data_IF_761345846438
#
_entry.id   IF_761345846438
#
_cell.length_a   1.000
_cell.length_b   1.000
_cell.length_c   1.000
_cell.angle_alpha   90.00
_cell.angle_beta   90.00
_cell.angle_gamma   90.00
#
_symmetry.space_group_name_H-M   'P 1'
#
loop_
_entity.id
_entity.type
_entity.pdbx_description
1 polymer ?
#
# COMPACT_ATOMS: atom_id res chain seq x y z
N UNK A 1 22.61 -26.03 49.40
CA UNK A 1 21.19 -25.82 49.27
C UNK A 1 20.83 -25.21 50.96
N UNK A 2 20.07 -23.83 50.88
CA UNK A 2 19.12 -23.59 50.20
C UNK A 2 19.07 -22.20 50.16
N UNK A 3 18.87 -21.20 48.92
CA UNK A 3 18.45 -20.24 48.56
C UNK A 3 17.25 -19.04 49.83
N UNK A 4 18.13 -18.67 50.44
CA UNK A 4 16.82 -17.99 51.47
C UNK A 4 16.20 -17.02 51.13
N UNK A 5 15.45 -17.13 50.38
CA UNK A 5 14.00 -16.57 49.18
C UNK A 5 13.95 -15.44 50.76
N UNK A 6 13.66 -14.12 50.32
CA UNK A 6 12.88 -12.84 51.74
C UNK A 6 11.58 -13.23 51.93
N UNK A 7 11.24 -12.74 53.10
CA UNK A 7 10.31 -12.89 53.96
C UNK A 7 8.79 -12.25 53.30
N UNK A 8 8.02 -12.33 53.85
CA UNK A 8 6.98 -11.53 52.88
C UNK A 8 6.56 -9.80 53.21
N UNK A 9 6.70 -9.40 54.45
CA UNK A 9 7.05 -8.17 54.20
C UNK A 9 7.89 -7.37 54.02
N UNK A 10 9.36 -8.29 53.66
CA UNK A 10 10.33 -7.66 52.84
C UNK A 10 10.10 -7.34 51.53
N UNK A 11 9.27 -8.48 50.72
CA UNK A 11 8.72 -8.43 49.62
C UNK A 11 7.69 -7.15 49.09
N UNK A 12 6.62 -6.86 50.40
CA UNK A 12 6.24 -5.74 49.99
C UNK A 12 6.59 -4.84 49.93
N UNK A 13 7.64 -4.49 50.61
CA UNK A 13 8.45 -3.28 50.94
C UNK A 13 9.66 -2.94 50.21
N UNK A 14 9.64 -4.26 49.60
CA UNK A 14 10.68 -3.86 48.09
C UNK A 14 9.87 -3.45 46.56
N UNK A 15 8.79 -4.07 47.04
CA UNK A 15 7.57 -3.74 45.92
C UNK A 15 6.94 -2.50 46.10
N UNK A 16 6.78 -1.75 47.04
CA UNK A 16 6.61 -0.47 47.35
C UNK A 16 7.84 0.40 47.14
N UNK A 17 8.88 0.14 47.29
CA UNK A 17 10.04 0.80 46.73
C UNK A 17 10.35 1.04 45.56
N UNK A 18 9.91 0.01 45.01
CA UNK A 18 9.79 -0.39 43.58
C UNK A 18 9.01 0.64 42.63
N UNK A 19 7.96 0.77 43.10
CA UNK A 19 6.57 1.40 42.97
C UNK A 19 6.80 2.84 42.71
N UNK A 20 7.43 3.35 44.28
CA UNK A 20 7.86 4.79 44.33
C UNK A 20 8.58 5.19 43.46
N UNK A 21 10.18 4.83 43.65
CA UNK A 21 11.25 5.21 41.97
C UNK A 21 10.69 5.40 40.57
N UNK A 22 9.82 4.41 40.20
CA UNK A 22 8.93 4.22 38.84
C UNK A 22 8.42 5.83 38.80
N UNK A 23 7.53 5.66 39.89
CA UNK A 23 6.23 7.09 40.10
C UNK A 23 7.95 8.22 39.94
N UNK A 24 8.59 8.42 40.50
CA UNK A 24 9.79 9.17 41.07
C UNK A 24 10.26 9.50 39.53
N UNK A 25 10.72 8.60 38.75
CA UNK A 25 11.08 8.64 37.70
C UNK A 25 10.47 9.09 36.60
N UNK A 26 8.65 8.55 36.79
CA UNK A 26 7.72 9.36 35.88
C UNK A 26 7.67 10.97 35.59
N UNK A 27 7.50 11.18 36.91
CA UNK A 27 7.61 12.71 37.14
C UNK A 27 8.77 13.47 36.71
N UNK A 28 9.98 13.20 36.89
CA UNK A 28 11.06 13.76 36.29
C UNK A 28 11.14 13.55 34.87
N UNK A 29 10.62 12.38 34.23
CA UNK A 29 10.09 12.57 32.48
C UNK A 29 9.49 13.69 32.12
N UNK A 30 8.35 13.52 33.35
CA UNK A 30 6.97 14.85 32.51
C UNK A 30 8.03 16.25 32.88
N UNK A 31 8.51 16.18 33.89
CA UNK A 31 9.33 18.04 34.37
C UNK A 31 10.10 18.36 33.12
N UNK A 32 11.02 17.58 33.36
CA UNK A 32 12.33 17.51 31.68
C UNK A 32 11.34 17.87 30.47
N UNK A 33 10.30 16.81 30.38
CA UNK A 33 9.27 17.19 28.42
C UNK A 33 9.02 18.56 28.75
N UNK A 34 8.35 18.88 30.01
CA UNK A 34 8.00 19.79 30.13
C UNK A 34 8.50 21.23 29.75
N UNK A 35 9.74 21.15 30.53
CA UNK A 35 11.02 22.19 30.05
C UNK A 35 11.47 22.16 28.75
N UNK A 36 11.42 21.09 28.26
CA UNK A 36 12.27 20.75 27.45
C UNK A 36 11.48 21.48 25.92
N UNK A 37 9.86 21.79 26.43
CA UNK A 37 8.80 22.72 24.98
C UNK A 37 9.65 23.85 25.25
N UNK A 38 9.41 24.30 26.56
CA UNK A 38 10.03 25.82 26.38
C UNK A 38 11.46 26.18 25.64
N UNK A 39 11.35 27.91 25.12
CA UNK A 39 12.07 28.46 23.81
C UNK A 39 13.69 28.10 25.05
N UNK A 40 15.03 28.08 24.92
CA UNK A 40 16.07 27.85 25.66
C UNK A 40 16.11 29.30 26.15
N UNK A 41 15.49 30.17 25.90
CA UNK A 41 15.81 31.70 26.47
C UNK A 41 14.87 31.79 27.56
N UNK A 42 13.42 31.03 27.76
CA UNK A 42 12.29 30.92 28.74
C UNK A 42 12.49 30.35 30.03
N UNK A 43 13.60 29.81 29.89
CA UNK A 43 14.17 28.48 30.66
C UNK A 43 14.22 29.17 32.34
N UNK A 44 13.92 28.91 33.41
CA UNK A 44 14.50 29.36 34.82
C UNK A 44 16.24 28.98 34.94
N UNK A 45 16.83 29.08 35.69
CA UNK A 45 18.09 29.00 36.52
C UNK A 45 17.75 27.22 37.40
N UNK A 46 16.63 27.12 37.53
CA UNK A 46 16.52 26.16 38.42
C UNK A 46 16.18 24.89 37.00
N UNK A 47 15.39 25.41 36.35
CA UNK A 47 15.48 24.28 35.04
C UNK A 47 16.31 24.10 34.00
N UNK A 48 17.05 24.82 34.19
CA UNK A 48 18.14 24.37 33.08
C UNK A 48 19.40 23.59 34.34
N UNK A 49 19.62 23.77 35.58
CA UNK A 49 19.95 22.68 36.56
C UNK A 49 19.48 21.48 36.33
N UNK A 50 18.21 21.78 36.50
CA UNK A 50 17.18 20.19 35.97
C UNK A 50 18.03 19.56 34.73
N UNK A 51 17.46 19.73 33.85
CA UNK A 51 18.11 19.04 32.65
C UNK A 51 19.59 18.77 32.66
N UNK A 52 20.94 19.38 33.08
CA UNK A 52 22.09 19.33 33.31
C UNK A 52 21.71 17.69 34.07
N UNK A 53 21.41 17.80 35.30
CA UNK A 53 21.46 16.56 36.41
C UNK A 53 20.55 15.63 35.67
N UNK A 54 19.92 15.37 34.65
CA UNK A 54 18.95 14.98 33.67
C UNK A 54 19.42 14.61 32.28
N UNK A 55 20.68 14.62 32.50
CA UNK A 55 21.57 14.66 30.67
C UNK A 55 20.92 13.59 29.41
N UNK A 56 21.11 12.12 29.96
CA UNK A 56 20.74 11.05 29.48
C UNK A 56 18.95 11.05 29.13
N UNK A 57 18.15 11.42 30.37
CA UNK A 57 16.86 11.87 29.80
C UNK A 57 16.44 12.69 28.74
N UNK A 58 17.66 14.09 28.99
CA UNK A 58 17.03 14.77 27.94
C UNK A 58 17.37 14.26 26.51
N UNK A 59 18.97 13.64 26.14
CA UNK A 59 19.27 13.39 24.96
C UNK A 59 18.16 12.56 24.15
N UNK A 60 17.75 11.67 25.23
CA UNK A 60 16.91 10.42 25.05
C UNK A 60 15.41 10.78 24.26
N UNK A 61 14.46 12.12 25.28
CA UNK A 61 13.92 13.30 25.04
C UNK A 61 13.98 13.84 23.73
N UNK A 62 15.14 14.43 23.70
CA UNK A 62 15.12 15.40 22.24
C UNK A 62 15.34 14.18 21.12
N UNK A 63 15.76 12.87 21.33
CA UNK A 63 16.30 11.71 20.30
C UNK A 63 14.95 11.48 19.75
N UNK A 64 13.50 11.19 20.86
CA UNK A 64 12.37 10.91 20.58
C UNK A 64 11.64 11.91 19.77
N UNK A 65 12.44 13.68 19.98
CA UNK A 65 11.48 14.57 19.39
C UNK A 65 12.01 14.91 17.70
N UNK A 66 12.96 14.29 17.49
CA UNK A 66 14.09 14.55 16.38
C UNK A 66 13.07 13.43 15.64
N UNK A 67 13.53 11.99 16.11
CA UNK A 67 12.11 11.09 14.99
C UNK A 67 11.12 11.41 15.02
N UNK A 68 10.29 11.59 15.73
CA UNK A 68 8.93 12.17 15.52
C UNK A 68 8.71 13.51 13.92
N UNK A 69 9.51 14.49 14.46
CA UNK A 69 9.99 15.31 13.39
C UNK A 69 9.55 14.89 12.31
N UNK A 70 10.77 13.94 11.95
CA UNK A 70 11.37 13.12 11.16
C UNK A 70 10.21 12.06 10.49
N UNK A 71 9.63 11.75 11.08
CA UNK A 71 8.55 11.17 10.81
C UNK A 71 7.05 11.89 10.25
N UNK A 72 6.88 13.00 10.62
CA UNK A 72 6.41 14.07 10.11
C UNK A 72 6.10 13.88 9.06
N UNK A 73 7.67 14.54 8.41
CA UNK A 73 7.80 15.13 7.33
C UNK A 73 8.14 14.37 6.29
N UNK A 74 8.47 12.94 6.60
CA UNK A 74 8.16 12.19 5.71
C UNK A 74 6.82 11.38 5.38
N UNK A 75 5.70 12.16 6.00
CA UNK A 75 4.11 11.93 5.35
C UNK A 75 3.62 13.02 4.85
N UNK A 76 4.35 13.91 5.03
CA UNK A 76 3.93 15.45 4.27
C UNK A 76 3.99 14.97 3.20
N UNK A 77 2.79 15.27 2.33
CA UNK A 77 3.01 15.57 0.53
C UNK A 77 3.49 16.54 0.35
N UNK A 78 4.79 16.59 -0.40
CA UNK A 78 5.08 17.41 -1.14
C UNK A 78 4.41 17.52 -2.41
N UNK A 79 4.53 18.57 -3.20
CA UNK A 79 4.06 18.95 -5.03
C UNK A 79 5.33 20.25 -5.57
N UNK A 80 6.05 19.08 -6.35
CA UNK A 80 6.72 20.61 -7.01
C UNK A 80 5.34 21.25 -8.07
N UNK A 81 6.20 22.51 -8.28
CA UNK A 81 5.59 23.43 -8.59
C UNK A 81 5.44 23.36 -10.21
N UNK A 82 4.67 23.47 -10.87
CA UNK A 82 4.20 23.17 -12.41
C UNK A 82 5.47 23.96 -13.33
N UNK A 83 5.95 24.54 -12.93
CA UNK A 83 7.18 24.49 -14.47
C UNK A 83 8.93 23.42 -13.45
N UNK A 84 9.15 23.56 -12.48
CA UNK A 84 10.05 22.23 -12.28
C UNK A 84 8.78 20.87 -12.35
N UNK A 85 7.85 20.50 -12.33
CA UNK A 85 7.39 19.59 -12.57
C UNK A 85 7.61 19.01 -14.17
N UNK A 86 7.37 20.04 -15.27
CA UNK A 86 7.42 20.05 -16.54
C UNK A 86 9.07 19.61 -16.37
N UNK A 87 9.99 20.29 -16.29
CA UNK A 87 10.88 19.69 -16.30
C UNK A 87 11.38 19.05 -16.12
N UNK A 88 11.05 17.90 -14.84
CA UNK A 88 11.54 16.66 -14.79
C UNK A 88 10.83 15.84 -15.05
N UNK A 89 9.21 16.14 -15.50
CA UNK A 89 8.68 15.14 -16.87
C UNK A 89 9.41 14.96 -17.94
N UNK A 90 10.24 16.02 -18.28
CA UNK A 90 10.81 15.60 -19.74
C UNK A 90 12.49 15.02 -19.54
N UNK A 91 12.98 14.99 -18.43
CA UNK A 91 14.24 14.30 -18.00
C UNK A 91 13.82 12.69 -18.00
N UNK A 92 12.29 12.71 -17.48
CA UNK A 92 11.64 11.22 -17.24
C UNK A 92 11.60 10.79 -18.77
N UNK A 93 10.67 11.45 -20.04
CA UNK A 93 10.71 10.88 -20.85
C UNK A 93 11.46 10.64 -21.93
N UNK A 94 13.37 11.30 -22.10
CA UNK A 94 14.44 11.28 -22.57
C UNK A 94 14.66 9.94 -21.51
N UNK A 95 14.59 9.36 -20.13
CA UNK A 95 14.87 8.15 -19.71
C UNK A 95 13.88 6.95 -20.35
N UNK A 96 12.65 7.06 -20.55
CA UNK A 96 11.89 6.39 -21.13
C UNK A 96 12.22 6.20 -22.33
N UNK A 97 12.12 7.16 -23.14
CA UNK A 97 12.42 6.84 -24.53
C UNK A 97 14.12 6.02 -24.34
N UNK A 98 15.18 6.18 -23.61
CA UNK A 98 16.59 5.51 -23.97
C UNK A 98 16.58 4.07 -22.88
N UNK A 99 15.95 3.96 -22.32
CA UNK A 99 15.45 2.48 -21.45
C UNK A 99 15.41 1.59 -22.76
N UNK A 100 16.62 0.57 -22.41
CA UNK A 100 16.47 -0.75 -22.93
C UNK A 100 15.63 -1.58 -22.62
N UNK A 101 15.12 -1.35 -21.12
CA UNK A 101 14.24 -2.50 -20.02
C UNK A 101 13.79 -1.61 -18.84
N UNK A 102 13.03 -1.21 -19.26
CA UNK A 102 11.76 -0.14 -18.31
C UNK A 102 11.29 -1.09 -17.64
N UNK A 103 11.40 -1.17 -16.28
CA UNK A 103 10.21 -1.86 -15.51
C UNK A 103 9.63 -0.82 -14.73
N UNK A 104 7.84 -1.03 -14.21
CA UNK A 104 7.20 -0.69 -13.52
C UNK A 104 6.72 -1.13 -12.23
N UNK A 105 6.81 -0.02 -11.43
CA UNK A 105 6.64 -0.40 -9.87
C UNK A 105 5.58 0.38 -9.42
N UNK A 106 4.44 -0.47 -9.34
CA UNK A 106 2.82 0.45 -8.74
C UNK A 106 2.73 0.25 -7.60
N UNK A 107 1.88 1.04 -6.79
CA UNK A 107 1.60 1.07 -5.72
C UNK A 107 0.03 2.01 -5.63
N UNK A 108 -0.94 1.76 -4.23
CA UNK A 108 -2.05 2.59 -4.19
C UNK A 108 -2.24 3.57 -4.48
N UNK A 109 -1.33 4.44 -4.48
CA UNK A 109 -1.33 5.79 -4.98
C UNK A 109 -1.63 6.12 -6.15
N UNK A 110 -1.37 4.98 -7.40
CA UNK A 110 -2.18 5.79 -8.60
C UNK A 110 -3.81 4.83 -8.86
N UNK A 111 -4.26 4.71 -7.34
CA UNK A 111 -5.71 4.31 -7.57
C UNK A 111 -6.69 4.87 -6.99
N UNK A 112 -5.98 6.08 -6.54
CA UNK A 112 -6.52 6.72 -5.38
C UNK A 112 -7.55 7.83 -6.27
N UNK A 113 -6.82 8.09 -7.54
CA UNK A 113 -8.13 9.02 -8.39
C UNK A 113 -9.51 8.41 -8.86
N UNK A 114 -9.63 6.71 -9.05
CA UNK A 114 -10.53 5.95 -8.58
C UNK A 114 -11.04 5.68 -7.44
N UNK A 115 -10.97 6.56 -6.54
CA UNK A 115 -11.57 6.63 -5.28
C UNK A 115 -11.31 5.49 -4.30
N UNK A 116 -10.11 4.54 -4.43
CA UNK A 116 -9.42 3.86 -3.84
C UNK A 116 -8.85 4.48 -2.72
N UNK A 117 -8.83 4.17 -1.75
CA UNK A 117 -8.27 4.80 -0.42
C UNK A 117 -6.82 4.28 -0.67
N UNK A 118 -5.73 4.97 -0.54
CA UNK A 118 -4.65 4.34 -0.59
C UNK A 118 -4.15 3.79 1.18
N UNK A 119 -3.03 3.25 1.11
CA UNK A 119 -2.74 2.69 2.53
C UNK A 119 -2.26 3.72 3.94
N UNK A 120 -1.12 4.75 2.96
CA UNK A 120 -0.30 5.45 4.04
C UNK A 120 -0.58 6.90 4.10
N UNK A 121 -1.40 7.79 2.56
CA UNK A 121 -1.64 8.53 2.55
C UNK A 121 -2.50 9.60 3.55
N UNK A 122 -2.34 10.51 3.91
CA UNK A 122 -3.44 11.89 4.84
C UNK A 122 -4.52 11.17 5.05
N UNK A 123 -5.17 10.52 4.07
CA UNK A 123 -6.48 9.83 4.14
C UNK A 123 -6.23 8.32 4.27
N UNK A 124 -5.28 7.50 4.21
CA UNK A 124 -5.09 6.23 3.77
C UNK A 124 -5.53 5.77 5.14
N UNK A 125 -5.74 3.84 4.67
CA UNK A 125 -6.19 3.43 5.85
C UNK A 125 -5.87 3.15 6.70
N UNK A 126 -4.70 3.14 6.79
CA UNK A 126 -3.50 2.68 7.96
C UNK A 126 -3.38 4.07 8.88
N UNK A 127 -3.30 5.44 7.95
CA UNK A 127 -3.27 7.19 8.76
C UNK A 127 -4.66 6.94 9.49
N UNK A 128 -5.78 6.63 8.67
CA UNK A 128 -7.38 6.73 9.42
C UNK A 128 -7.34 5.56 10.76
N UNK A 129 -6.50 4.40 10.57
CA UNK A 129 -6.69 3.40 11.59
C UNK A 129 -6.28 3.89 12.89
N UNK A 130 -4.97 4.76 12.53
CA UNK A 130 -4.31 5.57 13.75
C UNK A 130 -4.61 6.42 14.13
N UNK A 131 -5.06 6.99 13.59
CA UNK A 131 -6.25 8.39 13.89
C UNK A 131 -7.39 7.92 15.10
N UNK A 132 -7.20 6.51 15.28
CA UNK A 132 -9.32 5.96 15.52
C UNK A 132 -9.78 6.15 14.80
N UNK A 133 -10.11 6.60 13.39
CA UNK A 133 -11.53 7.20 12.31
C UNK A 133 -11.68 5.80 11.93
N UNK A 134 -12.62 5.41 11.84
CA UNK A 134 -13.48 4.69 11.25
C UNK A 134 -13.50 4.31 9.66
N UNK A 135 -12.83 3.19 8.62
CA UNK A 135 -12.46 3.43 7.36
C UNK A 135 -14.38 3.15 6.51
N UNK A 136 -15.06 3.62 6.06
CA UNK A 136 -15.92 3.44 5.40
C UNK A 136 -15.17 2.70 3.96
N UNK A 137 -16.03 1.35 3.95
CA UNK A 137 -15.54 0.81 3.51
C UNK A 137 -15.92 0.83 1.93
N UNK A 138 -15.67 1.58 0.65
CA UNK A 138 -15.87 2.01 -0.44
C UNK A 138 -15.71 0.77 -1.29
N UNK A 139 -17.03 0.81 -1.85
CA UNK A 139 -17.31 -0.23 -2.67
C UNK A 139 -16.62 -0.37 -3.89
N UNK A 140 -15.69 -1.39 -4.10
CA UNK A 140 -14.48 -0.68 -5.11
C UNK A 140 -14.91 -1.51 -6.35
N UNK A 141 -16.02 -2.06 -6.74
CA UNK A 141 -16.65 -2.80 -7.87
C UNK A 141 -16.79 -1.73 -8.53
N UNK A 142 -17.24 -0.60 -8.40
CA UNK A 142 -17.44 0.60 -9.22
C UNK A 142 -16.25 1.19 -9.89
N UNK A 143 -14.71 0.88 -8.96
CA UNK A 143 -13.26 1.76 -9.53
C UNK A 143 -13.59 1.22 -10.95
N UNK A 144 -13.10 2.21 -11.84
CA UNK A 144 -12.33 1.78 -13.00
C UNK A 144 -10.87 2.60 -13.31
N UNK A 145 -10.26 1.79 -14.43
CA UNK A 145 -8.48 2.12 -14.21
C UNK A 145 -8.66 3.55 -14.73
N UNK A 146 -7.32 4.09 -13.95
CA UNK A 146 -6.86 5.24 -13.83
C UNK A 146 -6.11 5.75 -14.71
N UNK A 147 -5.69 7.45 -15.41
CA UNK A 147 -5.73 7.54 -16.80
C UNK A 147 -3.80 7.01 -16.52
N UNK A 148 -3.28 7.21 -14.99
CA UNK A 148 -1.95 5.97 -14.91
C UNK A 148 -2.04 4.54 -15.67
N UNK A 149 -3.12 3.74 -15.01
CA UNK A 149 -3.12 2.68 -15.51
C UNK A 149 -3.36 2.37 -17.11
N UNK A 150 -4.35 3.11 -17.74
CA UNK A 150 -4.19 3.14 -19.14
C UNK A 150 -3.17 3.54 -19.73
N UNK A 151 -1.97 4.55 -19.39
CA UNK A 151 -0.88 5.15 -19.53
C UNK A 151 -0.40 3.58 -19.68
N UNK A 152 0.44 3.44 -18.50
CA UNK A 152 1.05 2.37 -18.22
C UNK A 152 0.56 0.53 -19.59
N UNK A 153 -0.62 0.19 -19.88
CA UNK A 153 -1.17 -0.05 -20.89
C UNK A 153 -0.68 0.39 -22.37
N UNK A 154 -0.71 1.01 -22.16
CA UNK A 154 -0.18 2.14 -23.25
C UNK A 154 1.09 1.57 -23.65
N UNK A 155 2.27 2.08 -22.87
CA UNK A 155 3.72 2.03 -22.66
C UNK A 155 3.71 0.85 -22.79
N UNK A 156 3.40 0.08 -22.42
CA UNK A 156 3.54 -1.47 -22.67
C UNK A 156 3.62 -1.87 -24.37
N UNK A 157 1.91 -1.60 -24.61
CA UNK A 157 1.58 -1.76 -25.96
C UNK A 157 2.90 -1.36 -27.11
N UNK A 158 2.94 -0.22 -26.84
CA UNK A 158 4.08 0.58 -27.54
C UNK A 158 5.83 -0.07 -27.14
N UNK A 159 5.63 -1.01 -26.62
CA UNK A 159 6.99 -2.04 -25.76
C UNK A 159 8.08 -0.85 -25.32
N UNK A 160 7.78 -0.37 -24.82
CA UNK A 160 8.85 0.93 -24.04
C UNK A 160 8.60 0.42 -22.38
N UNK A 161 7.49 0.28 -21.81
CA UNK A 161 7.82 -0.99 -20.72
C UNK A 161 7.28 -2.25 -20.75
N UNK A 162 8.13 -3.16 -20.39
CA UNK A 162 8.58 -4.55 -20.65
C UNK A 162 7.67 -5.31 -19.48
N UNK A 163 7.56 -5.06 -18.35
CA UNK A 163 6.75 -5.37 -17.01
C UNK A 163 6.58 -4.81 -15.93
N UNK A 164 5.25 -4.95 -15.74
CA UNK A 164 4.57 -4.09 -14.16
C UNK A 164 4.46 -5.05 -12.77
N UNK A 165 5.17 -4.51 -11.87
CA UNK A 165 5.37 -5.41 -10.82
C UNK A 165 4.25 -4.25 -9.71
N UNK A 166 3.21 -4.80 -9.35
CA UNK A 166 2.45 -4.46 -8.61
C UNK A 166 1.99 -4.50 -7.17
N UNK A 167 1.83 -3.77 -6.27
CA UNK A 167 1.50 -3.80 -4.92
C UNK A 167 0.19 -3.64 -4.85
N UNK A 168 -0.67 -3.34 -5.53
CA UNK A 168 -2.44 -3.19 -5.48
C UNK A 168 -2.65 -4.89 -6.08
N UNK A 169 -4.03 -4.86 -5.54
CA UNK A 169 -5.08 -6.06 -5.48
C UNK A 169 -6.30 -5.58 -6.29
N UNK A 170 -6.58 -4.65 -6.50
CA UNK A 170 -7.62 -3.74 -7.22
C UNK A 170 -7.68 -4.39 -8.49
N UNK A 171 -6.99 -5.53 -9.15
CA UNK A 171 -7.30 -5.34 -10.42
C UNK A 171 -7.21 -4.53 -11.64
N UNK A 172 -7.01 -3.53 -11.55
CA UNK A 172 -7.16 -2.07 -12.08
C UNK A 172 -5.95 -2.41 -13.53
N UNK A 173 -5.01 -2.88 -13.37
CA UNK A 173 -3.97 -3.52 -14.51
C UNK A 173 -4.42 -4.17 -15.29
N UNK A 174 -5.44 -5.33 -14.93
CA UNK A 174 -5.84 -6.19 -15.87
C UNK A 174 -7.19 -5.52 -16.40
N UNK A 175 -7.77 -4.97 -15.83
CA UNK A 175 -9.21 -4.44 -16.15
C UNK A 175 -8.42 -2.92 -17.65
N UNK A 176 -7.13 -2.82 -17.00
CA UNK A 176 -6.93 -1.41 -18.37
C UNK A 176 -6.69 -2.28 -19.98
N UNK A 177 -6.11 -3.32 -19.47
CA UNK A 177 -6.04 -3.79 -21.05
C UNK A 177 -4.42 -4.23 -20.66
N UNK A 178 -4.14 -4.63 -19.74
CA UNK A 178 -2.31 -4.70 -19.56
C UNK A 178 -2.43 -6.53 -19.58
N UNK A 179 -1.38 -7.13 -20.36
CA UNK A 179 -1.69 -8.64 -20.34
C UNK A 179 -1.12 -9.28 -19.01
N UNK A 180 -1.80 -10.19 -19.02
CA UNK A 180 -1.85 -11.28 -17.88
C UNK A 180 0.07 -11.60 -18.05
N UNK A 181 0.87 -11.65 -18.45
CA UNK A 181 2.02 -12.09 -19.26
C UNK A 181 2.94 -11.26 -18.38
N UNK A 182 3.02 -9.61 -18.39
CA UNK A 182 3.14 -8.19 -18.49
C UNK A 182 3.18 -7.56 -16.83
N UNK A 183 2.58 -8.90 -15.98
CA UNK A 183 2.23 -8.57 -14.59
C UNK A 183 2.37 -9.32 -13.57
N UNK A 184 3.22 -8.88 -12.61
CA UNK A 184 3.24 -9.32 -11.24
C UNK A 184 2.37 -9.04 -10.24
N UNK A 185 1.45 -9.64 -9.77
CA UNK A 185 0.64 -9.10 -8.51
C UNK A 185 0.97 -9.24 -7.12
N UNK A 186 1.54 -8.80 -6.75
CA UNK A 186 2.65 -9.31 -5.88
C UNK A 186 2.23 -9.09 -4.26
N UNK A 187 0.83 -9.13 -4.36
CA UNK A 187 0.17 -8.93 -2.83
C UNK A 187 -1.39 -9.82 -3.15
N UNK A 188 -1.27 -10.43 -3.97
CA UNK A 188 -2.71 -11.03 -5.19
C UNK A 188 -4.02 -9.70 -5.67
N UNK A 189 -4.79 -10.16 -6.20
CA UNK A 189 -6.12 -9.49 -6.73
C UNK A 189 -7.18 -10.17 -6.38
N UNK A 190 -7.80 -9.39 -5.74
CA UNK A 190 -9.18 -9.23 -5.48
C UNK A 190 -9.89 -9.94 -6.57
N UNK A 191 -10.11 -10.09 -7.58
CA UNK A 191 -10.83 -10.74 -8.59
C UNK A 191 -10.81 -11.94 -9.02
N UNK A 192 -9.48 -13.28 -8.01
CA UNK A 192 -8.94 -14.01 -8.31
C UNK A 192 -8.84 -15.41 -7.36
N UNK A 193 -9.50 -16.10 -7.56
CA UNK A 193 -9.79 -17.00 -6.42
C UNK A 193 -8.99 -18.27 -7.12
N UNK A 194 -8.06 -19.17 -6.48
CA UNK A 194 -7.33 -20.37 -7.13
C UNK A 194 -7.75 -21.71 -6.39
N UNK A 195 -7.40 -22.89 -6.96
CA UNK A 195 -7.28 -24.06 -6.46
C UNK A 195 -5.78 -24.56 -6.41
N UNK A 196 -5.15 -24.37 -4.90
CA UNK A 196 -4.14 -25.14 -4.59
C UNK A 196 -4.09 -26.31 -4.41
N UNK A 197 -4.76 -27.53 -4.61
CA UNK A 197 -4.98 -28.87 -4.40
C UNK A 197 -4.84 -29.69 -5.95
N UNK A 198 -5.04 -28.66 -6.96
CA UNK A 198 -4.80 -28.94 -8.38
C UNK A 198 -3.21 -29.03 -9.20
N UNK A 199 -2.35 -29.86 -10.09
CA UNK A 199 -1.34 -29.26 -10.34
C UNK A 199 -0.96 -29.30 -11.59
N UNK A 200 -1.02 -27.87 -12.82
CA UNK A 200 -0.67 -27.05 -11.79
C UNK A 200 -2.03 -26.18 -11.16
N UNK A 201 -1.78 -25.27 -10.00
CA UNK A 201 -2.75 -24.95 -9.66
C UNK A 201 -3.82 -23.84 -11.11
N UNK A 202 -5.02 -24.41 -10.37
CA UNK A 202 -6.34 -23.79 -11.40
C UNK A 202 -6.59 -22.39 -10.94
N UNK A 203 -6.57 -21.62 -11.45
CA UNK A 203 -7.10 -19.94 -11.60
C UNK A 203 -8.82 -19.81 -11.96
N UNK A 204 -9.34 -19.03 -11.20
CA UNK A 204 -10.78 -19.10 -11.43
C UNK A 204 -10.78 -16.94 -11.26
N UNK A 205 -11.12 -16.56 -12.61
CA UNK A 205 -11.20 -15.05 -12.52
C UNK A 205 -12.16 -14.46 -12.35
N UNK A 206 -13.10 -14.09 -11.62
CA UNK A 206 -14.05 -13.40 -11.46
C UNK A 206 -14.74 -12.22 -12.03
N UNK A 207 -15.86 -11.67 -11.93
CA UNK A 207 -16.07 -10.46 -12.15
C UNK A 207 -16.76 -9.77 -10.94
N UNK A 208 -16.38 -10.31 -9.60
CA UNK A 208 -16.93 -9.85 -8.16
C UNK A 208 -15.41 -10.21 -6.90
N UNK A 209 -15.38 -9.05 -6.12
CA UNK A 209 -14.63 -9.49 -5.09
C UNK A 209 -14.68 -11.06 -4.55
N UNK A 210 -13.50 -11.70 -4.38
CA UNK A 210 -13.89 -12.95 -4.08
C UNK A 210 -13.19 -12.77 -2.36
N UNK A 211 -12.92 -11.99 -1.62
CA UNK A 211 -12.28 -11.94 0.01
C UNK A 211 -13.29 -11.44 0.57
N UNK A 212 -14.54 -11.65 0.59
CA UNK A 212 -15.83 -11.11 1.21
C UNK A 212 -15.63 -11.85 2.43
N UNK A 213 -15.44 -12.74 2.75
CA UNK A 213 -15.13 -13.85 3.44
C UNK A 213 -13.88 -14.54 3.97
N UNK A 214 -12.69 -13.60 3.46
CA UNK A 214 -11.43 -13.80 3.82
C UNK A 214 -10.68 -13.18 4.44
N UNK A 215 -9.38 -13.74 5.13
CA UNK A 215 -8.69 -12.67 6.30
C UNK A 215 -7.44 -13.34 6.85
N UNK A 216 -6.98 -12.81 7.35
CA UNK A 216 -5.68 -12.63 7.83
C UNK A 216 -5.47 -14.39 8.49
N UNK A 217 -4.73 -15.59 7.57
CA UNK A 217 -4.57 -16.65 8.07
C UNK A 217 -5.84 -17.48 7.67
N UNK A 218 -6.83 -16.93 7.00
CA UNK A 218 -8.31 -17.74 6.25
C UNK A 218 -8.33 -17.05 4.81
N UNK A 219 -8.11 -18.00 3.71
CA UNK A 219 -8.20 -17.49 2.75
C UNK A 219 -9.12 -18.56 2.12
N UNK A 220 -10.46 -19.17 2.36
CA UNK A 220 -10.53 -20.29 2.05
C UNK A 220 -12.49 -19.27 1.51
N UNK A 221 -12.54 -18.92 0.15
CA UNK A 221 -13.58 -18.64 -0.41
C UNK A 221 -14.88 -18.27 -0.27
N UNK A 222 -15.37 -19.81 0.14
CA UNK A 222 -16.94 -20.88 0.38
C UNK A 222 -16.80 -21.44 -1.11
N UNK A 223 -16.51 -21.30 -1.99
CA UNK A 223 -16.71 -22.15 -3.05
C UNK A 223 -15.40 -23.55 -3.69
N UNK A 224 -15.78 -23.98 -4.57
CA UNK A 224 -14.97 -25.19 -4.70
C UNK A 224 -14.77 -25.53 -6.32
N UNK A 225 -13.69 -26.04 -6.52
CA UNK A 225 -12.84 -25.94 -7.51
C UNK A 225 -13.82 -26.92 -8.95
N UNK A 226 -14.14 -26.72 -10.02
CA UNK A 226 -15.31 -27.09 -10.34
C UNK A 226 -14.29 -28.68 -11.28
N UNK A 227 -12.75 -28.35 -11.01
CA UNK A 227 -11.99 -29.89 -11.14
C UNK A 227 -11.97 -30.93 -10.32
N UNK A 228 -11.50 -30.60 -8.98
CA UNK A 228 -11.35 -31.86 -8.04
C UNK A 228 -12.05 -31.35 -6.50
N UNK A 229 -12.96 -30.38 -6.84
CA UNK A 229 -14.17 -30.29 -5.39
C UNK A 229 -13.39 -30.07 -3.93
N UNK A 230 -12.03 -29.31 -4.37
CA UNK A 230 -11.04 -28.61 -3.16
C UNK A 230 -11.56 -27.15 -2.96
N UNK A 231 -11.78 -27.22 -1.94
CA UNK A 231 -12.30 -25.43 -1.43
C UNK A 231 -11.15 -24.52 -2.49
N UNK A 232 -11.53 -23.42 -3.30
CA UNK A 232 -10.66 -22.50 -3.82
C UNK A 232 -10.52 -21.07 -2.14
N UNK A 233 -9.48 -20.48 -2.83
CA UNK A 233 -8.46 -19.58 -1.61
C UNK A 233 -8.59 -18.20 -2.84
N UNK A 234 -8.73 -17.17 -1.90
CA UNK A 234 -8.30 -16.14 -2.47
C UNK A 234 -6.75 -16.06 -2.69
N UNK A 235 -6.25 -15.16 -3.54
CA UNK A 235 -4.92 -15.36 -3.45
C UNK A 235 -3.83 -13.67 -2.65
N UNK A 236 -5.03 -13.02 -1.86
CA UNK A 236 -4.58 -11.86 -1.10
C UNK A 236 -3.12 -12.52 -0.08
N UNK A 237 -2.30 -11.51 -0.44
CA UNK A 237 -0.93 -11.88 0.96
C UNK A 237 -1.41 -10.39 1.71
N UNK A 238 -1.90 -11.13 3.24
CA UNK A 238 -2.22 -9.69 3.85
C UNK A 238 -0.74 -9.42 4.92
N UNK A 239 -0.72 -8.58 5.61
CA UNK A 239 0.60 -8.35 6.78
C UNK A 239 0.82 -9.04 7.48
N UNK A 240 2.43 -9.87 7.46
CA UNK A 240 2.82 -10.78 8.41
C UNK A 240 2.61 -12.42 7.61
N UNK A 241 1.91 -12.42 6.35
CA UNK A 241 2.52 -13.37 5.92
C UNK A 241 3.08 -13.68 4.44
N UNK A 242 3.45 -14.57 4.36
CA UNK A 242 4.15 -15.00 2.71
C UNK A 242 3.04 -15.80 1.74
N UNK A 243 3.26 -15.10 0.76
CA UNK A 243 2.75 -14.90 -0.42
C UNK A 243 3.57 -16.27 -1.03
N UNK A 244 2.63 -17.46 -1.10
CA UNK A 244 3.32 -18.57 -1.93
C UNK A 244 2.60 -19.37 -3.23
N UNK A 245 2.02 -18.36 -3.80
CA UNK A 245 1.09 -18.91 -5.13
C UNK A 245 1.98 -18.66 -6.18
N UNK A 246 1.96 -19.47 -7.29
CA UNK A 246 2.62 -19.18 -8.54
C UNK A 246 2.27 -17.77 -9.28
N UNK A 247 1.29 -17.87 -9.71
CA UNK A 247 -0.17 -16.77 -10.45
C UNK A 247 -0.86 -16.47 -9.44
N UNK A 248 -1.35 -15.36 -9.06
CA UNK A 248 -0.88 -13.92 -10.17
C UNK A 248 0.50 -13.24 -9.47
N UNK A 249 0.75 -13.72 -8.44
CA UNK A 249 1.75 -13.39 -7.83
C UNK A 249 2.86 -12.78 -8.34
N UNK A 250 3.74 -14.07 -9.35
CA UNK A 250 4.16 -14.22 -9.64
C UNK A 250 5.55 -13.58 -10.06
N UNK A 251 6.26 -13.89 -8.57
CA UNK A 251 7.66 -13.15 -7.94
C UNK A 251 8.84 -13.63 -8.96
N UNK A 252 8.91 -14.94 -9.86
CA UNK A 252 9.65 -15.17 -10.52
C UNK A 252 9.84 -14.33 -11.56
N UNK A 253 8.88 -13.57 -12.73
CA UNK A 253 8.54 -12.50 -13.74
C UNK A 253 9.06 -11.88 -12.91
N UNK A 254 8.76 -10.98 -11.76
CA UNK A 254 9.16 -10.01 -11.33
C UNK A 254 10.67 -9.83 -10.65
N UNK A 255 11.00 -10.81 -10.64
CA UNK A 255 12.66 -10.95 -10.59
C UNK A 255 13.49 -10.90 -11.82
N UNK A 256 13.16 -11.91 -12.45
CA UNK A 256 13.62 -11.49 -13.97
C UNK A 256 13.79 -10.42 -14.44
N UNK A 257 12.15 -10.00 -14.64
CA UNK A 257 12.28 -8.35 -14.93
C UNK A 257 12.74 -7.26 -14.61
N UNK A 258 13.34 -7.07 -13.23
CA UNK A 258 14.24 -6.54 -12.55
C UNK A 258 15.55 -6.97 -12.81
N UNK A 259 15.78 -8.16 -13.07
CA UNK A 259 17.36 -8.39 -13.09
C UNK A 259 17.95 -7.94 -14.78
N UNK A 260 17.01 -7.77 -15.79
CA UNK A 260 17.17 -6.92 -16.99
C UNK A 260 17.08 -5.85 -17.00
N UNK A 261 16.32 -5.40 -16.02
CA UNK A 261 15.95 -4.01 -16.15
C UNK A 261 17.14 -2.67 -15.79
N UNK A 262 17.27 -1.96 -17.01
CA UNK A 262 18.42 -0.79 -16.72
C UNK A 262 17.67 0.71 -16.48
N UNK A 263 16.17 0.61 -16.32
CA UNK A 263 15.24 1.62 -15.90
C UNK A 263 14.06 1.01 -14.95
N UNK A 264 13.93 1.86 -13.93
CA UNK A 264 12.55 1.60 -13.02
C UNK A 264 11.76 2.75 -12.49
N UNK A 265 10.40 2.43 -13.04
CA UNK A 265 9.88 3.68 -12.58
C UNK A 265 9.05 3.66 -11.75
N UNK A 266 8.86 4.31 -10.47
CA UNK A 266 7.93 3.89 -9.40
C UNK A 266 6.76 4.89 -9.38
N UNK A 267 5.69 4.66 -9.20
CA UNK A 267 4.66 4.91 -9.52
C UNK A 267 3.27 5.00 -8.24
N UNK A 268 3.34 5.84 -7.28
CA UNK A 268 2.16 5.86 -6.44
C UNK A 268 2.72 5.07 -4.73
N UNK A 269 3.53 5.08 -5.11
CA UNK A 269 4.08 3.87 -3.45
C UNK A 269 5.27 3.84 -3.17
N UNK A 270 4.62 3.83 -1.66
CA UNK A 270 5.70 4.84 -0.12
C UNK A 270 7.06 3.87 -0.45
N UNK A 271 6.79 2.40 -1.11
CA UNK A 271 7.95 1.65 -1.36
C UNK A 271 8.61 0.80 0.20
N UNK A 272 7.74 1.03 1.21
CA UNK A 272 7.74 0.72 2.61
C UNK A 272 8.32 -0.80 2.74
N UNK A 273 6.94 -1.42 1.79
CA UNK A 273 7.24 -3.35 1.68
C UNK A 273 8.62 -3.33 0.60
N UNK A 274 8.08 -3.01 -0.37
CA UNK A 274 9.34 -3.49 -1.57
C UNK A 274 10.97 -3.22 -1.42
N UNK A 275 11.25 -2.02 -0.36
CA UNK A 275 12.46 -2.06 0.00
C UNK A 275 12.93 -3.40 0.63
N UNK A 276 12.05 -4.16 1.34
CA UNK A 276 12.66 -5.00 1.76
C UNK A 276 13.09 -6.18 0.97
N UNK A 277 12.86 -6.21 -0.07
CA UNK A 277 12.99 -7.33 -1.26
C UNK A 277 14.42 -6.37 -2.31
N UNK A 278 16.17 -7.26 -1.70
CA UNK A 278 16.93 -6.44 -2.31
C UNK A 278 17.28 -6.78 -3.84
N UNK A 279 15.97 -8.10 -3.84
CA UNK A 279 16.84 -8.89 -5.54
C UNK A 279 15.78 -7.41 -6.55
N UNK A 280 14.41 -7.22 -6.27
CA UNK A 280 13.84 -5.98 -6.53
C UNK A 280 14.41 -4.79 -7.29
N UNK A 281 15.66 -4.39 -6.77
CA UNK A 281 16.74 -3.79 -6.72
C UNK A 281 17.90 -3.45 -7.74
N UNK A 282 18.12 -4.88 -7.90
CA UNK A 282 19.77 -5.12 -7.84
C UNK A 282 20.64 -4.93 -7.26
N UNK A 283 20.08 -4.89 -5.93
CA UNK A 283 21.31 -4.42 -4.64
C UNK A 283 22.69 -5.16 -4.36
N UNK A 284 22.45 -6.46 -5.18
CA UNK A 284 23.56 -7.39 -5.57
C UNK A 284 24.34 -6.84 -6.37
N UNK A 285 24.21 -6.08 -7.30
CA UNK A 285 24.76 -4.97 -8.02
C UNK A 285 25.93 -3.95 -7.90
N UNK A 286 27.03 -3.39 -8.11
CA UNK A 286 27.43 -2.68 -7.78
C UNK A 286 26.87 -1.28 -8.12
N UNK A 287 26.85 -0.36 -7.48
CA UNK A 287 26.09 0.99 -7.70
C UNK A 287 26.02 1.35 -8.84
N UNK A 288 26.74 1.56 -9.75
CA UNK A 288 27.39 1.72 -11.31
C UNK A 288 26.34 0.99 -12.53
N UNK A 289 26.33 -0.35 -11.93
CA UNK A 289 25.31 -1.35 -12.80
C UNK A 289 24.05 -1.62 -12.13
N UNK A 290 23.57 -0.91 -11.17
CA UNK A 290 22.11 -0.55 -11.23
C UNK A 290 21.05 -0.19 -11.79
N UNK A 291 19.64 -0.44 -12.01
CA UNK A 291 18.97 0.34 -12.74
C UNK A 291 18.67 1.66 -12.11
N UNK A 292 18.57 2.48 -13.28
CA UNK A 292 18.46 3.98 -13.03
C UNK A 292 16.65 4.19 -12.38
N UNK A 293 16.62 4.56 -11.30
CA UNK A 293 15.91 4.75 -10.05
C UNK A 293 15.17 5.85 -10.03
N UNK A 294 13.39 5.66 -11.15
CA UNK A 294 12.42 7.14 -11.10
C UNK A 294 11.37 7.19 -10.05
N UNK A 295 11.23 8.35 -9.49
CA UNK A 295 10.11 7.90 -8.40
C UNK A 295 9.04 8.73 -8.72
N UNK A 296 7.81 8.62 -8.79
CA UNK A 296 6.96 9.40 -9.03
C UNK A 296 5.80 9.09 -7.39
N UNK A 297 5.89 9.90 -6.45
CA UNK A 297 5.51 9.61 -5.47
C UNK A 297 5.14 11.63 -4.47
N UNK A 298 3.69 11.79 -3.93
CA UNK A 298 3.20 13.09 -3.40
C UNK A 298 4.52 12.95 -1.87
N UNK A 299 4.49 11.45 -1.14
CA UNK A 299 5.13 11.87 0.34
C UNK A 299 6.63 11.06 0.00
N UNK A 300 7.42 11.01 0.68
CA UNK A 300 8.76 10.66 1.04
C UNK A 300 8.93 9.08 1.10
N UNK A 301 9.79 8.87 0.25
CA UNK A 301 10.05 7.21 0.02
C UNK A 301 11.52 6.69 0.60
N UNK A 302 11.52 5.56 1.20
CA UNK A 302 12.65 4.65 1.57
C UNK A 302 13.91 4.53 0.42
N UNK A 303 13.61 5.04 -0.62
CA UNK A 303 14.50 4.87 -1.85
C UNK A 303 15.13 6.33 -2.60
N UNK A 304 14.32 7.10 -1.78
CA UNK A 304 14.63 9.16 -2.29
C UNK A 304 16.14 8.75 -2.41
N UNK A 305 16.98 8.29 -1.93
CA UNK A 305 18.65 8.79 -1.86
C UNK A 305 19.61 7.98 -2.95
N UNK A 306 18.35 6.95 -3.53
CA UNK A 306 19.00 6.16 -4.88
C UNK A 306 18.24 6.71 -5.80
N UNK A 307 17.30 7.18 -6.02
CA UNK A 307 16.42 7.94 -7.05
C UNK A 307 17.74 8.60 -7.53
N UNK A 308 17.53 8.62 -9.57
CA UNK A 308 18.46 9.35 -10.53
C UNK A 308 17.35 10.46 -10.68
N UNK A 309 16.02 10.57 -10.31
CA UNK A 309 15.01 11.73 -10.52
C UNK A 309 14.21 11.37 -9.59
N UNK A 310 13.84 12.23 -8.33
CA UNK A 310 12.18 12.24 -7.75
C UNK A 310 11.12 13.26 -8.60
N UNK A 311 9.93 12.94 -8.35
CA UNK A 311 8.62 14.16 -9.22
C UNK A 311 7.91 14.01 -7.80
N UNK A 312 7.50 14.91 -7.60
CA UNK A 312 6.47 14.94 -6.22
C UNK A 312 4.95 15.47 -7.33
N UNK A 313 4.40 14.41 -7.78
CA UNK A 313 3.40 15.05 -8.30
C UNK A 313 1.96 13.69 -7.69
N UNK A 314 0.54 14.40 -8.63
CA UNK A 314 0.17 12.89 -8.68
C UNK A 314 0.30 12.45 -9.79
N UNK A 315 -0.16 11.10 -9.69
CA UNK A 315 0.67 10.15 -10.89
C UNK A 315 -0.22 10.51 -12.20
N UNK A 316 -1.06 10.72 -12.07
CA UNK A 316 -2.34 11.29 -13.16
C UNK A 316 -1.68 12.39 -13.98
N UNK A 317 -1.61 12.95 -13.10
CA UNK A 317 -1.22 14.44 -13.89
C UNK A 317 0.51 14.18 -14.51
N UNK A 318 1.64 13.36 -13.74
CA UNK A 318 2.75 13.33 -14.35
C UNK A 318 2.84 12.23 -15.23
N UNK A 319 1.69 11.19 -15.78
CA UNK A 319 1.76 10.28 -16.40
C UNK A 319 0.98 11.45 -18.13
N UNK A 320 -0.11 11.76 -17.72
CA UNK A 320 -0.53 12.70 -18.42
C UNK A 320 0.73 13.73 -19.31
N UNK A 321 1.27 14.31 -18.67
CA UNK A 321 2.97 15.26 -18.98
C UNK A 321 3.82 14.35 -19.89
N UNK A 322 3.77 13.05 -19.34
CA UNK A 322 4.67 12.28 -20.05
C UNK A 322 4.52 12.33 -21.18
N UNK A 323 3.31 11.10 -21.21
CA UNK A 323 2.70 10.74 -22.07
C UNK A 323 2.28 11.61 -23.66
N UNK A 324 2.15 13.06 -23.31
CA UNK A 324 2.58 14.17 -24.08
C UNK A 324 3.89 14.29 -24.78
N UNK A 325 5.23 14.60 -23.80
CA UNK A 325 6.15 14.86 -24.03
C UNK A 325 6.82 12.77 -25.00
N UNK A 326 5.98 11.66 -24.94
CA UNK A 326 6.56 11.38 -25.72
C UNK A 326 5.47 10.73 -26.87
N UNK A 327 4.67 11.81 -27.32
CA UNK A 327 3.73 11.98 -27.95
C UNK A 327 2.96 10.87 -28.43
N UNK A 328 2.18 10.09 -26.80
CA UNK A 328 1.74 9.11 -27.20
C UNK A 328 -0.24 9.21 -26.72
N UNK A 329 -0.92 8.88 -27.19
CA UNK A 329 -2.22 9.41 -26.90
C UNK A 329 -2.67 8.00 -25.82
N UNK A 330 -3.40 8.72 -24.53
CA UNK A 330 -3.48 7.83 -23.54
C UNK A 330 -5.26 7.09 -24.04
N UNK A 331 -5.13 5.98 -23.90
CA UNK A 331 -6.36 5.27 -24.60
C UNK A 331 -7.23 5.74 -23.60
N UNK A 332 -8.50 5.79 -23.57
CA UNK A 332 -9.53 5.99 -22.93
C UNK A 332 -10.07 4.88 -22.19
N UNK A 333 -10.67 4.14 -21.35
CA UNK A 333 -10.94 3.31 -20.80
C UNK A 333 -12.51 2.67 -21.46
N UNK A 334 -12.69 2.38 -21.82
CA UNK A 334 -13.77 1.42 -22.37
C UNK A 334 -14.57 0.17 -21.67
N UNK A 335 -15.29 -0.28 -21.01
CA UNK A 335 -15.95 -1.08 -20.21
C UNK A 335 -15.95 -2.13 -21.10
N UNK A 336 -16.90 -2.02 -22.42
CA UNK A 336 -16.91 -3.11 -22.78
C UNK A 336 -15.57 -3.88 -23.29
N UNK A 337 -14.64 -3.64 -23.69
CA UNK A 337 -13.21 -3.80 -23.91
C UNK A 337 -12.58 -4.15 -22.43
N UNK A 338 -12.98 -4.29 -21.10
CA UNK A 338 -12.44 -4.96 -19.72
C UNK A 338 -12.15 -5.98 -20.66
N UNK A 339 -10.78 -6.65 -20.25
CA UNK A 339 -10.64 -8.21 -20.39
C UNK A 339 -11.22 -9.09 -19.49
N UNK A 340 -11.50 -8.73 -18.12
CA UNK A 340 -12.15 -9.21 -17.23
C UNK A 340 -13.08 -10.20 -17.39
N UNK A 341 -14.31 -9.30 -18.46
CA UNK A 341 -15.52 -10.23 -18.89
C UNK A 341 -15.06 -11.38 -19.77
N UNK A 342 -13.80 -11.14 -20.63
CA UNK A 342 -13.62 -12.33 -21.64
C UNK A 342 -12.85 -13.43 -20.93
N UNK A 343 -11.96 -12.80 -19.56
CA UNK A 343 -11.32 -14.06 -19.10
C UNK A 343 -12.08 -14.69 -17.71
N UNK A 344 -13.45 -14.05 -17.16
CA UNK A 344 -14.32 -14.70 -15.98
C UNK A 344 -14.54 -15.67 -16.41
N UNK A 345 -14.14 -16.59 -15.20
CA UNK A 345 -14.55 -18.14 -15.18
C UNK A 345 -16.30 -18.06 -14.66
N UNK A 346 -17.26 -18.61 -15.34
CA UNK A 346 -18.52 -18.55 -15.05
C UNK A 346 -18.79 -19.20 -13.44
N UNK A 347 -19.69 -18.85 -12.93
CA UNK A 347 -19.93 -19.35 -11.62
C UNK A 347 -21.11 -20.81 -12.04
N UNK A 348 -21.01 -21.83 -11.33
CA UNK A 348 -22.04 -22.57 -11.31
C UNK A 348 -23.16 -22.09 -10.75
N UNK A 349 -24.37 -23.37 -11.61
CA UNK A 349 -25.88 -23.08 -10.93
C UNK A 349 -25.90 -22.75 -9.31
N UNK A 350 -24.96 -23.33 -8.33
CA UNK A 350 -24.80 -23.75 -7.37
C UNK A 350 -24.06 -22.77 -6.13
N UNK A 351 -23.29 -21.73 -7.19
CA UNK A 351 -22.59 -21.05 -6.85
C UNK A 351 -23.35 -19.47 -6.95
N UNK A 352 -24.56 -19.26 -7.57
CA UNK A 352 -24.92 -18.07 -7.68
C UNK A 352 -24.99 -16.84 -6.66
N UNK A 353 -25.75 -18.29 -5.43
CA UNK A 353 -25.72 -17.37 -4.18
C UNK A 353 -23.98 -17.19 -3.16
N UNK A 354 -23.30 -17.46 -4.06
CA UNK A 354 -21.95 -17.77 -2.96
C UNK A 354 -21.46 -15.84 -3.01
N UNK A 355 -21.64 -15.22 -3.26
CA UNK A 355 -21.11 -13.41 -3.10
C UNK A 355 -22.23 -12.99 -2.90
N UNK A 356 -21.62 -11.78 -1.94
CA UNK A 356 -22.99 -10.49 -1.63
C UNK A 356 -21.88 -9.25 -2.35
N UNK A 357 -21.18 -9.06 -2.69
CA UNK A 357 -20.48 -7.99 -3.49
C UNK A 357 -21.30 -7.52 -4.91
N UNK A 358 -21.38 -6.72 -5.55
CA UNK A 358 -22.32 -6.34 -6.55
C UNK A 358 -20.70 -6.72 -7.54
N UNK A 359 -21.16 -7.57 -8.62
CA UNK A 359 -20.60 -7.95 -9.88
C UNK A 359 -20.01 -7.01 -10.19
N UNK A 360 -19.36 -6.89 -10.97
CA UNK A 360 -18.77 -6.16 -12.14
C UNK A 360 -19.81 -6.49 -13.22
N UNK A 361 -20.66 -5.60 -14.12
CA UNK A 361 -21.13 -5.69 -15.15
C UNK A 361 -20.89 -5.30 -16.64
N UNK A 362 -20.98 -5.66 -17.85
CA UNK A 362 -20.70 -5.33 -19.36
C UNK A 362 -22.12 -3.87 -19.05
N UNK A 363 -21.25 -2.77 -19.34
CA UNK A 363 -22.72 -1.86 -19.76
C UNK A 363 -23.63 -2.45 -20.17
N UNK A 364 -24.77 -2.22 -20.04
CA UNK A 364 -26.18 -3.01 -20.86
C UNK A 364 -26.56 -1.93 -21.79
N UNK A 365 -26.81 -1.84 -23.13
CA UNK A 365 -26.74 -1.26 -24.10
C UNK A 365 -26.88 0.20 -23.79
N UNK A 366 -26.45 0.91 -24.94
CA UNK A 366 -25.98 2.69 -24.81
C UNK A 366 -27.33 3.50 -23.89
N UNK A 367 -28.62 2.63 -23.91
CA UNK A 367 -29.50 4.01 -23.65
C UNK A 367 -29.55 4.21 -21.74
N UNK A 368 -28.85 3.59 -21.19
CA UNK A 368 -28.83 3.44 -19.81
C UNK A 368 -27.57 5.12 -19.58
N UNK A 369 -26.98 5.46 -20.21
CA UNK A 369 -25.38 6.16 -20.24
C UNK A 369 -26.15 7.87 -19.56
N UNK A 370 -27.31 8.03 -21.03
CA UNK A 370 -27.54 9.14 -20.64
C UNK A 370 -28.48 9.84 -19.14
N UNK A 371 -29.02 8.56 -18.95
CA UNK A 371 -29.90 8.80 -17.78
C UNK A 371 -28.95 9.33 -16.51
N UNK A 372 -28.13 8.63 -16.36
CA UNK A 372 -27.19 8.81 -14.98
C UNK A 372 -26.12 10.37 -14.64
N UNK A 373 -26.29 10.93 -16.28
CA UNK A 373 -25.72 12.25 -15.73
C UNK A 373 -26.62 13.59 -15.50
N UNK A 374 -28.24 12.49 -14.81
CA UNK A 374 -29.01 13.75 -14.89
C UNK A 374 -29.44 13.34 -13.22
N UNK A 375 -28.66 12.31 -12.82
CA UNK A 375 -29.34 11.49 -11.33
C UNK A 375 -28.18 12.16 -10.44
N UNK A 376 -27.30 12.84 -10.15
CA UNK A 376 -26.03 13.15 -9.19
C UNK A 376 -26.55 14.47 -8.53
N UNK A 377 -28.18 14.94 -7.86
CA UNK A 377 -28.31 15.52 -7.68
C UNK A 377 -29.38 14.60 -6.61
N UNK A 378 -28.78 14.45 -5.52
CA UNK A 378 -29.74 14.16 -4.44
C UNK A 378 -30.32 12.75 -3.60
N UNK A 379 -29.19 12.27 -2.66
CA UNK A 379 -30.12 11.74 -1.27
C UNK A 379 -28.72 10.82 -0.91
N UNK A 380 -28.34 11.08 0.49
CA UNK A 380 -27.47 10.44 0.95
C UNK A 380 -28.45 8.88 1.97
N UNK A 381 -27.52 7.77 1.06
CA UNK A 381 -28.10 6.27 1.49
C UNK A 381 -27.69 6.17 3.16
N UNK A 382 -28.40 5.19 4.06
CA UNK A 382 -28.19 4.84 4.98
C UNK A 382 -27.31 3.75 5.38
N UNK A 383 -26.12 4.01 5.81
CA UNK A 383 -25.16 2.78 6.37
C UNK A 383 -25.31 1.92 7.51
N UNK A 384 -25.84 0.56 7.33
CA UNK A 384 -25.63 -0.71 7.80
C UNK A 384 -23.96 -1.39 8.09
N UNK A 385 -23.34 -1.60 9.25
CA UNK A 385 -22.35 -1.58 9.06
C UNK A 385 -21.75 -3.28 9.04
N UNK A 386 -21.09 -3.59 7.65
CA UNK A 386 -21.06 -4.91 6.98
C UNK A 386 -19.12 -4.70 7.86
N UNK A 387 -19.09 -6.01 8.76
CA UNK A 387 -17.62 -5.86 9.15
C UNK A 387 -17.60 -7.00 8.07
N UNK A 388 -16.27 -6.62 7.28
CA UNK A 388 -15.66 -7.49 6.24
C UNK A 388 -15.21 -7.40 5.03
N UNK A 389 -13.81 -7.16 5.48
CA UNK A 389 -13.09 -6.12 3.97
C UNK A 389 -11.93 -5.64 4.43
N UNK A 390 -10.78 -6.16 2.80
CA UNK A 390 -9.33 -5.83 3.25
C UNK A 390 -9.02 -5.44 4.02
N UNK A 391 -9.22 -4.38 4.90
CA UNK A 391 -8.39 -3.98 6.02
C UNK A 391 -8.55 -3.93 6.98
N UNK A 392 -7.78 -5.56 7.22
CA UNK A 392 -7.87 -6.33 8.15
C UNK A 392 -7.42 -5.33 9.87
N UNK A 393 -7.98 -5.97 10.55
CA UNK A 393 -7.67 -5.39 12.07
C UNK A 393 -6.42 -6.19 12.51
N UNK A 394 -5.72 -4.60 12.08
CA UNK A 394 -4.05 -4.61 12.11
C UNK A 394 -4.09 -5.01 13.81
N UNK A 395 -3.10 -5.74 14.16
CA UNK A 395 -2.72 -6.23 15.58
C UNK A 395 -2.95 -4.81 16.47
N UNK A 396 -3.66 -4.71 17.24
CA UNK A 396 -3.39 -3.57 18.56
C UNK A 396 -2.03 -4.77 19.30
N UNK A 397 -0.71 -4.30 19.29
CA UNK A 397 -0.04 -4.61 20.48
C UNK A 397 -0.86 -4.39 21.42
N UNK A 398 -1.50 -5.25 22.14
CA UNK A 398 -2.32 -5.04 23.39
C UNK A 398 -1.19 -5.44 24.39
N UNK A 399 -0.56 -4.00 24.85
CA UNK A 399 0.02 -3.58 26.08
C UNK A 399 -0.71 -4.33 27.14
N UNK A 400 -0.29 -5.23 27.50
CA UNK A 400 -0.56 -6.49 28.88
C UNK A 400 -0.68 -5.53 29.77
N UNK A 401 -2.06 -4.63 29.81
CA UNK A 401 -1.97 -3.82 31.64
C UNK A 401 -1.99 -5.60 32.36
N UNK A 402 -1.24 -6.43 33.13
CA UNK A 402 -1.68 -6.95 34.12
C UNK A 402 -2.60 -6.12 35.07
N UNK A 403 -3.94 -6.83 35.62
CA UNK A 403 -4.76 -6.59 36.58
C UNK A 403 -3.85 -6.92 37.70
N UNK A 404 -3.93 -5.66 38.45
CA UNK A 404 -3.77 -6.01 40.21
C UNK A 404 -5.12 -6.41 40.67
#
# INVERSE_FOLDING_TARGET
MAAGGLSRSERKAAERDKILREEQQRNRLRQVSRILKKAAAERSAEECRLLAESEELVKELQGRSRRREGLKRRQQEVCDDPGELRRKVRELAVAVQNAKYLVIYTGAGISTAASIPDYRGPNGVWTLLQKGRSISAADLSEAEPTLTHMSIARLHEQKLAQHVVSQNCDGLHLRSGLPRSAISELHGNMYIEVCTSCTPNREYLRVFDVTERTALHRHQTGRTCHKCGAQLRDTIVHFGERGILGQPLNWEAATEAASKADTILCLGSSLKVLKKYPHLWCMTKPPSRRPKLYIVNLQWTPKDDLAALKLHGKCDDVMQLLMDELGLEIPHYNRWQDPIFSLATPLRADEEGSHSRKPLVPPQSAEETQSRDLKEQGTPLSSVPFSGGWFGRGCTKGTKRKKV
#
